data_IF_154210600812
#
_entry.id   IF_154210600812
#
_cell.length_a   1.000
_cell.length_b   1.000
_cell.length_c   1.000
_cell.angle_alpha   90.00
_cell.angle_beta   90.00
_cell.angle_gamma   90.00
#
_symmetry.space_group_name_H-M   'P 1'
#
loop_
_entity.id
_entity.type
_entity.pdbx_description
1 polymer ?
#
# COMPACT_ATOMS: atom_id res chain seq x y z
N UNK A 1 14.02 -8.47 21.19
CA UNK A 1 12.26 -8.26 21.16
C UNK A 1 11.94 -6.82 20.50
N UNK A 2 11.44 -6.22 19.24
CA UNK A 2 11.32 -5.25 18.84
C UNK A 2 9.67 -4.90 19.88
N UNK A 3 9.93 -3.91 20.11
CA UNK A 3 9.49 -3.34 21.24
C UNK A 3 7.72 -3.11 21.01
N UNK A 4 6.72 -3.57 21.27
CA UNK A 4 5.23 -3.49 20.74
C UNK A 4 4.91 -1.90 20.39
N UNK A 5 5.24 -0.93 21.44
CA UNK A 5 4.65 0.51 21.20
C UNK A 5 5.64 0.90 19.52
N UNK A 6 6.50 0.71 19.25
CA UNK A 6 7.14 1.36 17.91
C UNK A 6 6.71 0.97 16.64
N UNK A 7 5.99 -0.40 16.74
CA UNK A 7 4.85 -0.49 15.92
C UNK A 7 3.68 -0.11 15.62
N UNK A 8 3.01 0.23 16.81
CA UNK A 8 2.44 1.27 16.82
C UNK A 8 2.20 2.35 15.93
N UNK A 9 3.31 3.38 16.33
CA UNK A 9 3.62 4.89 16.55
C UNK A 9 4.21 4.42 14.91
N UNK A 10 4.78 3.38 14.29
CA UNK A 10 5.29 3.12 12.82
C UNK A 10 3.90 3.07 12.02
N UNK A 11 2.97 2.21 12.42
CA UNK A 11 1.64 2.18 11.48
C UNK A 11 1.02 3.09 11.62
N UNK A 12 1.06 4.35 12.82
CA UNK A 12 0.49 5.34 12.31
C UNK A 12 0.73 6.69 11.51
N UNK A 13 1.95 6.35 11.91
CA UNK A 13 2.80 7.29 10.87
C UNK A 13 2.60 6.72 9.85
N UNK A 14 2.92 5.52 9.15
CA UNK A 14 2.44 5.25 7.64
C UNK A 14 0.82 5.26 7.52
N UNK A 15 0.13 5.19 8.14
CA UNK A 15 -1.29 6.00 7.71
C UNK A 15 -1.16 7.35 7.51
N UNK A 16 -0.73 8.24 8.17
CA UNK A 16 -0.71 9.62 8.38
C UNK A 16 0.23 10.04 6.79
N UNK A 17 1.31 9.61 6.36
CA UNK A 17 1.93 9.80 5.08
C UNK A 17 0.77 9.08 4.54
N UNK A 18 0.27 8.33 4.36
CA UNK A 18 -0.61 7.55 2.93
C UNK A 18 -1.98 8.75 2.61
N UNK A 19 -2.34 9.22 4.11
CA UNK A 19 -3.42 10.25 3.58
C UNK A 19 -2.65 11.42 3.14
N UNK A 20 -1.64 12.01 3.74
CA UNK A 20 -1.21 13.95 2.95
C UNK A 20 -0.54 13.18 1.27
N UNK A 21 -0.02 11.85 1.41
CA UNK A 21 0.22 11.50 -0.55
C UNK A 21 -0.86 10.77 -1.33
N UNK A 22 -2.39 10.90 -0.56
CA UNK A 22 -3.08 10.59 -1.04
C UNK A 22 -4.23 12.21 -1.18
N UNK A 23 -3.89 13.14 -1.08
CA UNK A 23 -4.78 14.52 -1.31
C UNK A 23 -4.49 15.21 -2.62
N UNK A 24 -5.67 15.81 -3.56
CA UNK A 24 -5.24 15.40 -4.98
C UNK A 24 -3.71 16.40 -5.45
N UNK A 25 -3.54 17.62 -4.46
CA UNK A 25 -2.24 18.74 -5.14
C UNK A 25 -0.96 17.49 -4.70
N UNK A 26 -1.10 16.44 -4.04
CA UNK A 26 0.42 15.83 -3.92
C UNK A 26 0.29 14.58 -4.80
N UNK A 27 -1.26 13.99 -5.34
CA UNK A 27 -1.34 13.09 -6.25
C UNK A 27 -1.20 13.54 -7.75
N UNK A 28 -1.04 15.18 -8.01
CA UNK A 28 -0.80 15.74 -9.58
C UNK A 28 0.74 15.83 -9.53
N UNK A 29 1.14 16.32 -8.22
CA UNK A 29 2.51 15.89 -8.21
C UNK A 29 3.55 14.81 -8.79
N UNK A 30 2.91 13.59 -8.00
CA UNK A 30 3.42 12.20 -8.31
C UNK A 30 2.85 11.84 -9.41
N UNK A 31 2.16 12.16 -10.08
CA UNK A 31 1.65 12.00 -11.06
C UNK A 31 2.30 12.57 -12.56
N UNK A 32 3.19 13.79 -12.12
CA UNK A 32 3.98 14.39 -13.19
C UNK A 32 5.48 13.94 -13.17
N UNK A 33 5.90 13.44 -12.16
CA UNK A 33 7.07 12.57 -11.91
C UNK A 33 7.37 11.20 -12.63
N UNK A 34 8.25 11.18 -13.91
CA UNK A 34 8.29 9.85 -14.41
C UNK A 34 8.10 8.56 -13.35
N UNK A 35 9.05 8.72 -12.11
CA UNK A 35 9.07 7.92 -12.19
C UNK A 35 7.77 7.24 -10.81
N UNK A 36 6.71 7.58 -11.25
CA UNK A 36 5.47 7.98 -10.55
C UNK A 36 4.24 7.46 -11.79
N UNK A 37 4.64 8.06 -12.85
CA UNK A 37 3.59 7.67 -13.84
C UNK A 37 3.56 6.42 -13.83
N UNK A 38 2.29 6.39 -13.96
CA UNK A 38 1.53 4.48 -14.12
C UNK A 38 2.00 4.24 -15.53
N UNK A 39 3.12 3.42 -15.56
CA UNK A 39 3.09 2.51 -16.65
C UNK A 39 1.92 1.68 -16.95
N UNK A 40 1.66 2.07 -18.28
CA UNK A 40 0.66 1.21 -18.86
C UNK A 40 0.94 -0.50 -18.22
N UNK A 41 1.77 -0.78 -17.98
CA UNK A 41 1.69 -2.59 -17.90
C UNK A 41 2.00 -2.63 -16.11
N UNK A 42 2.02 -3.16 -15.24
CA UNK A 42 1.70 -3.35 -13.81
C UNK A 42 3.14 -4.55 -13.89
N UNK A 43 4.33 -4.28 -13.34
CA UNK A 43 5.53 -4.72 -13.17
C UNK A 43 5.40 -6.46 -12.61
N UNK A 44 5.66 -7.25 -13.30
CA UNK A 44 5.88 -8.58 -12.94
C UNK A 44 5.56 -8.97 -11.53
N UNK A 45 6.56 -8.51 -11.09
CA UNK A 45 6.85 -8.87 -9.63
C UNK A 45 5.62 -8.62 -8.60
N UNK A 46 4.58 -7.25 -8.91
CA UNK A 46 4.06 -6.60 -7.98
C UNK A 46 2.56 -7.65 -8.72
N UNK A 47 2.37 -8.34 -9.82
CA UNK A 47 1.23 -9.23 -9.78
C UNK A 47 1.45 -10.58 -8.83
N UNK A 48 2.64 -10.65 -8.89
CA UNK A 48 2.93 -12.39 -8.67
C UNK A 48 2.85 -11.62 -7.13
N UNK A 49 2.82 -10.47 -6.20
CA UNK A 49 2.33 -9.97 -4.90
C UNK A 49 1.12 -10.41 -4.45
N UNK A 50 0.22 -9.71 -5.94
CA UNK A 50 -0.90 -9.95 -5.19
C UNK A 50 -1.92 -10.77 -5.74
N UNK A 51 -1.45 -11.68 -6.77
CA UNK A 51 -2.13 -13.03 -6.61
C UNK A 51 -1.75 -14.15 -5.12
N UNK A 52 -0.50 -14.06 -4.94
CA UNK A 52 -0.32 -14.06 -3.22
C UNK A 52 -0.98 -13.62 -2.21
N UNK A 53 -1.31 -12.30 -2.17
CA UNK A 53 -2.17 -11.61 -1.00
C UNK A 53 -3.70 -12.30 -1.53
N UNK A 54 -4.40 -12.12 -2.74
CA UNK A 54 -5.74 -12.78 -3.03
C UNK A 54 -5.67 -14.41 -2.84
N UNK A 55 -4.67 -14.93 -2.88
CA UNK A 55 -4.17 -16.39 -2.37
C UNK A 55 -4.40 -16.56 -1.14
N UNK A 56 -3.79 -15.68 -0.13
CA UNK A 56 -4.24 -15.62 1.26
C UNK A 56 -5.44 -15.37 2.08
N UNK A 57 -5.91 -13.98 1.56
CA UNK A 57 -7.19 -13.89 1.78
C UNK A 57 -8.13 -14.74 1.49
N UNK A 58 -8.71 -15.92 0.41
CA UNK A 58 -9.04 -16.52 -0.08
C UNK A 58 -8.92 -18.08 1.18
N UNK A 59 -7.73 -18.05 1.78
CA UNK A 59 -7.39 -18.76 2.76
C UNK A 59 -8.00 -18.43 4.26
N UNK A 60 -8.12 -17.30 4.35
CA UNK A 60 -8.61 -16.84 5.38
C UNK A 60 -10.40 -16.72 5.32
N UNK A 61 -11.07 -17.21 6.40
CA UNK A 61 -12.60 -17.49 7.03
C UNK A 61 -12.56 -16.18 6.73
N UNK A 62 -13.53 -15.69 5.72
CA UNK A 62 -14.25 -14.12 5.28
C UNK A 62 -14.77 -13.93 6.63
N UNK A 63 -14.09 -13.17 7.85
CA UNK A 63 -15.45 -12.20 8.92
C UNK A 63 -16.71 -11.84 8.40
N UNK A 64 -17.49 -12.58 8.76
CA UNK A 64 -18.99 -12.41 8.19
C UNK A 64 -19.51 -10.99 9.05
N UNK A 65 -19.41 -10.28 8.23
CA UNK A 65 -20.35 -8.69 8.99
C UNK A 65 -21.60 -9.17 8.69
#
# INVERSE_FOLDING_TARGET
MPSRRITKTAARLATNIRSELATESNLRVLEALPAFQTEDDLPQRLRGLLDKLETAERRQPQPKR
#
